data_IF_195773315911
#
_entry.id   IF_195773315911
#
_cell.length_a   1.000
_cell.length_b   1.000
_cell.length_c   1.000
_cell.angle_alpha   90.00
_cell.angle_beta   90.00
_cell.angle_gamma   90.00
#
_symmetry.space_group_name_H-M   'P 1'
#
loop_
_entity.id
_entity.type
_entity.pdbx_description
1 polymer ?
#
# COMPACT_ATOMS: atom_id res chain seq x y z
N UNK A 1 -16.61 20.84 -4.80
CA UNK A 1 -15.60 20.16 -4.90
C UNK A 1 -14.16 20.98 -4.03
N UNK A 2 -14.60 22.11 -3.38
CA UNK A 2 -13.59 22.72 -2.51
C UNK A 2 -13.23 21.98 -1.10
N UNK A 3 -14.19 21.28 -1.07
CA UNK A 3 -14.43 20.48 0.25
C UNK A 3 -13.41 18.74 0.27
N UNK A 4 -13.39 19.08 -1.00
CA UNK A 4 -12.90 17.47 -1.20
C UNK A 4 -11.14 17.20 -1.16
N UNK A 5 -10.62 18.38 -0.49
CA UNK A 5 -9.40 18.00 -0.89
C UNK A 5 -9.07 18.65 0.55
N UNK A 6 -8.12 18.56 1.86
CA UNK A 6 -7.61 18.74 2.57
C UNK A 6 -6.96 19.86 2.33
N UNK A 7 -7.04 21.38 2.88
CA UNK A 7 -6.24 22.46 2.61
C UNK A 7 -6.34 23.55 3.59
N UNK A 8 -5.46 23.56 4.63
CA UNK A 8 -5.31 24.37 5.42
C UNK A 8 -5.15 25.69 4.87
N UNK A 9 -4.81 27.12 5.57
CA UNK A 9 -4.44 28.23 5.18
C UNK A 9 -3.62 28.50 5.97
N UNK A 10 -2.98 27.82 6.99
CA UNK A 10 -2.04 28.34 7.74
C UNK A 10 -1.56 26.52 8.37
N UNK A 11 -0.32 26.56 9.01
CA UNK A 11 0.17 25.07 9.07
C UNK A 11 1.00 25.22 10.04
N UNK A 12 1.26 24.32 11.40
CA UNK A 12 2.25 24.69 12.65
C UNK A 12 3.77 24.68 11.97
N UNK A 13 4.51 25.32 12.54
CA UNK A 13 6.16 25.97 12.60
C UNK A 13 6.62 24.34 12.59
N UNK A 14 6.33 23.40 13.42
CA UNK A 14 6.40 22.08 13.18
C UNK A 14 6.68 21.78 12.01
N UNK A 15 5.67 21.62 11.10
CA UNK A 15 5.00 20.96 9.98
C UNK A 15 5.73 22.16 8.77
N UNK A 16 5.91 23.51 8.93
CA UNK A 16 6.83 24.06 8.06
C UNK A 16 8.23 23.83 8.10
N UNK A 17 8.85 23.19 9.08
CA UNK A 17 10.03 22.83 9.18
C UNK A 17 10.63 21.24 8.53
N UNK A 18 9.45 20.46 8.45
CA UNK A 18 9.56 19.56 8.08
C UNK A 18 9.64 19.58 6.76
N UNK A 19 10.06 20.62 5.82
CA UNK A 19 9.87 20.98 4.47
C UNK A 19 11.80 20.33 3.97
N UNK A 20 12.64 20.25 4.42
CA UNK A 20 13.84 19.89 4.16
C UNK A 20 13.59 18.49 3.52
N UNK A 21 13.71 18.04 2.45
CA UNK A 21 14.05 16.84 1.70
C UNK A 21 15.24 15.69 2.25
N UNK A 22 14.90 14.79 2.83
CA UNK A 22 15.75 14.00 3.43
C UNK A 22 17.12 13.61 2.39
N UNK A 23 16.11 13.34 0.70
CA UNK A 23 17.25 13.11 -0.12
C UNK A 23 16.85 14.32 -1.19
N UNK A 24 18.15 14.41 -1.73
CA UNK A 24 18.39 15.18 -2.93
C UNK A 24 17.83 14.66 -4.19
N UNK A 25 16.26 14.42 -4.11
CA UNK A 25 15.67 13.73 -5.36
C UNK A 25 15.37 14.70 -7.16
N UNK A 26 16.03 14.71 -7.64
CA UNK A 26 15.89 14.82 -9.23
C UNK A 26 14.68 16.29 -9.24
N UNK A 27 13.51 15.49 -9.02
CA UNK A 27 12.04 16.11 -9.03
C UNK A 27 11.34 15.92 -7.26
N UNK A 28 10.48 17.55 -7.36
CA UNK A 28 9.88 18.07 -6.60
C UNK A 28 8.47 16.69 -6.41
N UNK A 29 8.28 16.45 -7.43
CA UNK A 29 7.03 15.58 -6.97
C UNK A 29 7.37 13.85 -6.30
N UNK A 30 8.63 13.72 -6.22
CA UNK A 30 9.06 12.71 -5.27
C UNK A 30 9.26 12.80 -4.51
N UNK A 31 8.91 13.80 -3.43
CA UNK A 31 9.28 14.46 -1.88
C UNK A 31 7.70 13.58 -1.04
N UNK A 32 8.51 12.18 0.06
CA UNK A 32 7.56 12.08 0.84
C UNK A 32 7.46 12.59 2.02
N UNK A 33 8.31 14.08 2.22
CA UNK A 33 8.99 14.25 3.27
C UNK A 33 7.88 15.57 3.71
N UNK A 34 7.07 15.85 4.84
CA UNK A 34 6.56 16.56 5.37
C UNK A 34 5.18 16.51 5.05
N UNK A 35 4.13 16.66 5.56
CA UNK A 35 2.85 16.23 5.48
C UNK A 35 2.41 17.30 4.43
N UNK A 36 2.48 18.46 4.55
CA UNK A 36 1.80 19.71 3.88
C UNK A 36 2.27 19.97 2.32
N UNK A 37 1.92 20.43 1.35
CA UNK A 37 2.46 21.09 0.04
C UNK A 37 2.21 22.71 0.12
N UNK A 38 3.10 23.30 0.16
CA UNK A 38 2.29 25.14 0.18
C UNK A 38 2.16 24.99 -1.57
N UNK A 39 0.59 25.80 -1.84
CA UNK A 39 0.11 25.81 -3.11
C UNK A 39 -0.24 27.39 -3.18
N UNK A 40 0.06 27.90 -4.06
CA UNK A 40 -0.13 29.49 -4.12
C UNK A 40 -1.24 29.30 -5.09
N UNK A 41 -2.71 29.36 -4.83
CA UNK A 41 -4.01 28.47 -4.72
C UNK A 41 -4.82 29.74 -4.38
N UNK A 42 -5.62 30.06 -5.09
CA UNK A 42 -7.19 30.91 -4.37
C UNK A 42 -7.88 30.15 -3.50
N UNK A 43 -7.84 28.77 -3.33
CA UNK A 43 -8.25 27.79 -2.59
C UNK A 43 -7.63 27.52 -1.13
N UNK A 44 -6.77 28.39 -1.05
CA UNK A 44 -5.97 27.76 0.42
C UNK A 44 -4.39 28.40 0.14
N UNK A 45 -3.22 27.95 1.19
CA UNK A 45 -2.10 28.15 0.92
C UNK A 45 -1.34 26.70 0.94
N UNK A 46 -1.72 25.71 1.51
CA UNK A 46 -1.46 24.33 1.56
C UNK A 46 -2.55 23.46 1.33
N UNK A 47 -1.92 21.97 1.34
CA UNK A 47 -2.83 21.14 0.62
C UNK A 47 -2.12 19.81 1.85
N UNK A 48 -2.85 18.98 2.12
CA UNK A 48 -1.49 17.41 2.99
C UNK A 48 -1.98 17.13 1.73
N UNK A 49 -1.10 16.44 1.71
CA UNK A 49 -0.77 15.11 0.51
C UNK A 49 -0.83 13.95 1.45
N UNK A 50 -1.12 12.65 -0.18
CA UNK A 50 -1.21 11.88 0.76
C UNK A 50 0.16 10.88 0.59
N UNK A 51 1.36 10.68 -0.46
CA UNK A 51 2.38 10.32 -0.39
C UNK A 51 3.29 10.96 -1.38
N UNK A 52 2.95 11.33 -2.46
CA UNK A 52 3.79 12.53 -3.15
C UNK A 52 3.65 13.88 -2.85
N UNK A 53 4.37 14.77 -3.34
CA UNK A 53 3.57 16.18 -3.63
C UNK A 53 2.90 16.15 -4.51
N UNK A 54 2.48 15.67 -5.53
CA UNK A 54 1.81 15.80 -6.46
C UNK A 54 0.49 15.12 -6.09
N UNK A 55 0.27 14.44 -5.08
CA UNK A 55 -0.56 13.61 -4.85
C UNK A 55 -1.98 14.54 -3.61
N UNK A 56 -2.32 15.48 -3.77
CA UNK A 56 -3.22 15.79 -2.64
C UNK A 56 -3.98 14.70 -1.99
N UNK A 57 -4.04 15.01 -0.61
CA UNK A 57 -4.87 14.11 -0.13
C UNK A 57 -6.56 14.27 -0.37
N UNK A 58 -7.35 13.38 -0.55
CA UNK A 58 -9.26 13.56 -0.23
C UNK A 58 -9.07 13.71 1.05
N UNK A 59 -10.70 14.45 1.26
CA UNK A 59 -10.89 14.86 2.90
C UNK A 59 -11.74 13.64 2.64
N UNK A 60 -11.71 12.35 3.54
CA UNK A 60 -12.26 11.60 3.97
C UNK A 60 -12.94 12.03 5.53
N UNK A 61 -12.42 12.95 5.93
CA UNK A 61 -12.61 13.58 7.47
C UNK A 61 -11.61 13.55 8.06
N UNK A 62 -11.68 13.64 9.58
CA UNK A 62 -11.20 13.14 10.81
C UNK A 62 -11.74 12.67 11.87
N UNK A 63 -10.70 11.64 12.31
CA UNK A 63 -11.66 11.02 13.44
C UNK A 63 -11.64 11.76 14.73
N UNK A 64 -10.64 12.34 14.75
CA UNK A 64 -9.93 13.31 16.32
C UNK A 64 -9.80 14.77 15.96
N UNK A 65 -10.71 15.26 14.98
CA UNK A 65 -10.32 16.40 14.58
C UNK A 65 -9.74 17.83 15.51
N UNK A 66 -8.65 18.12 15.37
CA UNK A 66 -8.20 19.58 16.23
C UNK A 66 -9.17 20.44 16.51
N UNK A 67 -9.76 21.05 17.65
CA UNK A 67 -10.68 22.54 17.49
C UNK A 67 -10.25 23.44 17.07
N UNK A 68 -8.85 23.57 16.88
CA UNK A 68 -7.94 24.88 16.91
C UNK A 68 -7.82 24.61 15.17
N UNK A 69 -8.04 23.54 14.49
CA UNK A 69 -7.59 23.70 13.04
C UNK A 69 -9.39 23.79 12.39
N UNK A 70 -9.58 24.69 12.11
CA UNK A 70 -11.49 24.55 11.29
C UNK A 70 -11.28 23.84 9.95
N UNK A 71 -9.97 23.52 9.39
CA UNK A 71 -10.08 23.05 8.25
C UNK A 71 -9.92 21.45 8.37
N UNK A 72 -9.79 20.51 9.56
CA UNK A 72 -9.78 19.36 10.32
C UNK A 72 -11.51 19.23 10.08
N UNK A 73 -12.07 18.83 9.35
CA UNK A 73 -13.43 18.52 9.52
C UNK A 73 -13.76 17.34 9.99
N UNK A 74 -14.81 17.00 10.68
CA UNK A 74 -15.11 15.55 11.44
C UNK A 74 -15.22 14.45 9.92
N UNK A 75 -15.46 13.55 10.09
CA UNK A 75 -15.93 12.23 9.23
C UNK A 75 -17.09 12.60 8.91
N UNK A 76 -18.31 13.40 9.48
CA UNK A 76 -19.78 13.54 9.76
C UNK A 76 -19.97 15.25 8.86
N UNK A 77 -18.92 15.49 8.53
CA UNK A 77 -19.27 16.91 7.73
C UNK A 77 -19.39 16.78 6.63
N UNK A 78 -20.41 17.48 5.90
CA UNK A 78 -21.25 17.61 4.73
C UNK A 78 -19.78 17.47 3.45
N UNK A 79 -18.73 17.65 3.59
CA UNK A 79 -17.70 17.53 2.35
C UNK A 79 -17.38 15.84 2.59
N UNK A 80 -16.74 15.45 3.51
CA UNK A 80 -16.87 14.45 3.76
C UNK A 80 -17.85 13.18 3.04
N UNK A 81 -18.94 13.36 3.74
CA UNK A 81 -19.92 13.06 3.38
C UNK A 81 -20.74 12.58 1.96
N UNK A 82 -20.29 14.26 1.27
CA UNK A 82 -20.49 13.99 -0.31
C UNK A 82 -19.37 13.74 -0.78
N UNK A 83 -17.71 13.33 -0.43
CA UNK A 83 -16.68 12.75 -0.70
C UNK A 83 -17.33 10.50 -0.82
N UNK A 84 -17.27 10.85 0.20
CA UNK A 84 -18.18 8.99 0.00
C UNK A 84 -19.14 8.65 -0.94
N UNK A 85 -20.07 9.40 -1.23
CA UNK A 85 -21.21 9.38 -1.79
C UNK A 85 -20.22 9.74 -3.77
N UNK A 86 -19.65 10.18 -3.51
CA UNK A 86 -18.92 10.56 -5.06
C UNK A 86 -17.85 9.05 -5.09
N UNK A 87 -17.03 8.56 -4.18
CA UNK A 87 -16.60 7.37 -4.09
C UNK A 87 -17.15 6.26 -4.59
N UNK A 88 -18.62 6.09 -4.04
CA UNK A 88 -19.66 5.18 -5.24
C UNK A 88 -20.18 5.61 -5.70
N UNK A 89 -20.31 6.42 -6.72
CA UNK A 89 -20.60 7.20 -7.67
C UNK A 89 -19.85 6.43 -8.56
N UNK A 90 -17.91 6.71 -8.38
CA UNK A 90 -17.14 6.35 -8.89
C UNK A 90 -17.16 4.74 -9.42
N UNK A 91 -17.35 4.13 -8.38
CA UNK A 91 -17.54 2.79 -7.94
C UNK A 91 -18.22 2.19 -8.76
N UNK A 92 -19.18 2.46 -8.99
CA UNK A 92 -20.36 2.31 -9.88
C UNK A 92 -20.57 2.85 -11.10
N UNK A 93 -19.70 3.42 -11.26
CA UNK A 93 -19.46 3.72 -12.56
C UNK A 93 -18.51 2.67 -13.52
N UNK A 94 -17.70 1.93 -12.82
CA UNK A 94 -16.75 1.10 -13.01
C UNK A 94 -17.56 -0.36 -13.22
N UNK A 95 -17.88 -0.35 -12.54
CA UNK A 95 -18.42 -1.59 -12.37
C UNK A 95 -20.09 -2.14 -13.30
N UNK A 96 -20.56 -0.59 -13.66
CA UNK A 96 -21.50 -1.05 -14.67
C UNK A 96 -20.47 -1.03 -15.94
N UNK A 97 -19.84 -0.79 -16.18
CA UNK A 97 -18.56 -1.14 -17.29
C UNK A 97 -18.14 -2.50 -17.28
N UNK A 98 -18.46 -3.63 -16.17
CA UNK A 98 -17.77 -5.04 -16.10
C UNK A 98 -16.38 -4.90 -15.75
N UNK A 99 -16.24 -3.79 -14.75
CA UNK A 99 -15.03 -4.26 -13.81
C UNK A 99 -14.97 -4.94 -12.75
N UNK A 100 -14.61 -6.00 -12.37
CA UNK A 100 -14.78 -7.41 -11.51
C UNK A 100 -14.23 -6.60 -9.83
N UNK A 101 -13.48 -5.89 -9.53
CA UNK A 101 -13.08 -5.18 -8.25
C UNK A 101 -12.53 -3.72 -8.35
N UNK A 102 -11.73 -3.47 -7.27
CA UNK A 102 -11.13 -2.71 -7.12
C UNK A 102 -9.60 -3.17 -6.00
N UNK A 103 -8.91 -2.95 -6.44
CA UNK A 103 -7.35 -3.02 -5.50
C UNK A 103 -7.33 -1.55 -5.34
N UNK A 104 -7.11 -1.26 -3.76
CA UNK A 104 -7.70 0.09 -3.12
C UNK A 104 -6.44 0.47 -2.42
N UNK A 105 -5.84 1.72 -3.19
CA UNK A 105 -4.37 2.01 -2.88
C UNK A 105 -4.33 2.71 -1.73
N UNK A 106 -3.65 2.25 -0.44
CA UNK A 106 -3.41 2.84 0.82
C UNK A 106 -4.76 2.72 1.16
N UNK A 107 -5.63 1.81 1.90
CA UNK A 107 -6.93 1.77 1.98
C UNK A 107 -6.86 2.18 3.65
N UNK A 108 -5.90 2.02 4.25
CA UNK A 108 -5.55 2.02 5.96
C UNK A 108 -5.48 3.83 5.90
N UNK A 109 -5.20 4.53 5.28
CA UNK A 109 -5.20 6.36 5.52
C UNK A 109 -5.78 6.50 5.09
N UNK A 110 -7.24 6.75 4.65
CA UNK A 110 -8.73 7.85 4.17
C UNK A 110 -8.64 8.40 5.18
N UNK A 111 -9.21 8.17 6.28
CA UNK A 111 -9.53 9.02 7.67
C UNK A 111 -8.32 9.37 8.53
N UNK A 112 -8.04 10.77 8.64
CA UNK A 112 -6.85 11.23 9.22
C UNK A 112 -6.93 11.17 10.29
N UNK A 113 -6.11 11.32 11.17
CA UNK A 113 -6.12 11.07 12.59
C UNK A 113 -7.09 10.24 13.30
N UNK A 114 -6.87 8.80 12.73
CA UNK A 114 -7.46 7.82 13.23
C UNK A 114 -6.57 6.47 13.74
N UNK A 115 -6.63 6.85 15.07
CA UNK A 115 -5.29 5.97 15.49
C UNK A 115 -6.89 4.23 15.76
N UNK A 116 -5.84 3.11 15.62
CA UNK A 116 -6.89 2.18 15.25
C UNK A 116 -8.01 1.66 14.15
N UNK A 117 -8.03 2.57 13.36
CA UNK A 117 -8.40 2.61 12.16
C UNK A 117 -10.17 2.46 12.34
N UNK A 118 -10.44 2.97 13.33
CA UNK A 118 -12.09 2.97 13.97
C UNK A 118 -12.72 3.40 12.73
N UNK A 119 -12.81 4.58 12.12
CA UNK A 119 -13.59 5.67 11.82
C UNK A 119 -13.06 5.08 10.01
N UNK A 120 -12.17 4.41 9.53
CA UNK A 120 -11.15 4.14 8.57
C UNK A 120 -12.33 2.68 8.11
N UNK A 121 -12.32 2.33 8.95
CA UNK A 121 -13.14 0.72 9.10
C UNK A 121 -14.37 0.50 8.80
N UNK A 122 -15.03 1.94 9.72
CA UNK A 122 -16.72 1.99 9.56
C UNK A 122 -16.75 2.17 8.00
N UNK A 123 -15.87 3.08 7.58
CA UNK A 123 -15.95 3.74 6.26
C UNK A 123 -16.13 2.57 5.22
N UNK A 124 -15.01 1.96 4.89
CA UNK A 124 -14.97 0.57 3.73
C UNK A 124 -15.94 -0.10 4.21
N UNK A 125 -16.87 -0.53 5.39
CA UNK A 125 -17.43 -1.21 6.27
C UNK A 125 -18.89 -0.54 5.25
N UNK A 126 -18.87 0.84 5.38
CA UNK A 126 -19.82 0.95 4.41
C UNK A 126 -19.67 0.78 3.04
N UNK A 127 -18.75 1.19 2.46
CA UNK A 127 -18.38 0.71 0.88
C UNK A 127 -18.90 -0.48 0.70
N UNK A 128 -18.57 -1.62 1.40
CA UNK A 128 -18.78 -3.35 1.39
C UNK A 128 -19.97 -3.23 1.04
N UNK A 129 -21.21 -3.11 1.97
CA UNK A 129 -22.28 -3.24 2.42
C UNK A 129 -22.98 -2.45 1.14
N UNK A 130 -22.80 -1.57 0.74
CA UNK A 130 -23.36 -0.94 -0.38
C UNK A 130 -22.92 -1.87 -1.49
N UNK A 131 -21.85 -2.00 -2.17
CA UNK A 131 -21.29 -2.87 -2.88
C UNK A 131 -21.96 -3.89 -3.38
N UNK A 132 -22.17 -4.81 -1.90
CA UNK A 132 -22.43 -6.23 -2.24
C UNK A 132 -24.00 -6.08 -2.15
N UNK A 133 -24.68 -5.29 -1.79
CA UNK A 133 -26.45 -4.58 -1.91
C UNK A 133 -26.47 -4.74 -3.67
N UNK A 134 -25.37 -4.09 -4.16
CA UNK A 134 -25.68 -3.01 -5.76
C UNK A 134 -24.85 -4.33 -6.67
N UNK A 135 -23.81 -4.74 -6.40
CA UNK A 135 -22.75 -5.67 -7.34
C UNK A 135 -22.47 -6.60 -6.53
N UNK A 136 -22.70 -7.49 -6.05
CA UNK A 136 -22.48 -8.57 -5.25
C UNK A 136 -21.17 -9.68 -5.75
N UNK A 137 -20.81 -9.76 -6.94
CA UNK A 137 -20.23 -10.35 -7.80
C UNK A 137 -18.81 -9.74 -7.56
N UNK A 138 -18.66 -8.22 -7.45
CA UNK A 138 -17.38 -7.68 -6.99
C UNK A 138 -16.53 -7.50 -6.12
N UNK A 139 -15.77 -7.50 -6.09
CA UNK A 139 -14.99 -7.72 -5.02
C UNK A 139 -14.08 -6.25 -4.77
N UNK A 140 -13.60 -6.49 -3.27
CA UNK A 140 -12.44 -4.96 -3.01
C UNK A 140 -11.24 -5.90 -2.31
N UNK A 141 -10.12 -5.48 -3.07
CA UNK A 141 -8.56 -5.84 -2.36
C UNK A 141 -7.88 -4.39 -1.65
N UNK A 142 -8.02 -4.89 -0.66
CA UNK A 142 -6.89 -3.59 0.44
C UNK A 142 -5.52 -3.76 0.01
N UNK A 143 -4.33 -2.63 0.13
CA UNK A 143 -3.37 -2.86 0.35
C UNK A 143 -3.33 -1.86 1.44
N UNK A 144 -3.64 -2.46 2.51
CA UNK A 144 -3.38 -2.69 3.92
C UNK A 144 -2.21 -3.19 4.42
N UNK A 145 -2.08 -4.14 4.24
CA UNK A 145 -0.67 -5.29 4.77
C UNK A 145 -1.01 -5.39 6.47
N UNK A 146 -2.54 -6.06 7.00
CA UNK A 146 -2.49 -5.77 7.78
C UNK A 146 -4.11 -6.62 7.56
N UNK A 147 -4.06 -8.23 7.14
CA UNK A 147 -5.56 -8.84 6.95
C UNK A 147 -6.36 -8.70 8.06
N UNK A 148 -6.08 -8.88 9.87
CA UNK A 148 -6.75 -8.97 10.56
C UNK A 148 -7.56 -7.55 10.83
N UNK A 149 -7.34 -6.42 10.43
CA UNK A 149 -7.72 -5.18 10.15
C UNK A 149 -8.63 -4.93 9.36
N UNK A 150 -7.72 -5.29 8.15
CA UNK A 150 -8.64 -4.77 6.70
C UNK A 150 -10.04 -5.39 6.31
N UNK A 151 -9.55 -7.00 6.42
CA UNK A 151 -10.85 -7.67 6.36
C UNK A 151 -11.85 -7.50 6.97
N UNK A 152 -11.89 -7.24 8.32
CA UNK A 152 -12.89 -7.03 9.34
C UNK A 152 -13.28 -5.72 8.96
N UNK A 153 -12.83 -5.35 8.53
CA UNK A 153 -13.09 -3.41 7.81
C UNK A 153 -13.81 -3.44 6.36
N UNK A 154 -13.93 -4.36 5.85
CA UNK A 154 -14.95 -5.09 5.01
C UNK A 154 -14.40 -5.20 3.71
N UNK A 155 -13.18 -5.25 3.64
CA UNK A 155 -12.08 -6.33 2.49
C UNK A 155 -12.59 -7.19 2.08
N UNK A 156 -12.65 -7.77 0.78
CA UNK A 156 -13.11 -8.95 0.56
C UNK A 156 -11.35 -10.00 0.89
N UNK A 157 -10.16 -9.72 0.01
CA UNK A 157 -8.90 -9.86 0.46
C UNK A 157 -7.77 -8.59 0.92
N UNK A 158 -7.01 -9.01 1.59
CA UNK A 158 -5.77 -7.67 1.61
C UNK A 158 -4.44 -8.72 1.37
N UNK A 159 -3.73 -7.68 0.55
CA UNK A 159 -2.38 -7.86 0.46
C UNK A 159 -1.43 -8.22 1.58
N UNK A 160 -0.62 -9.56 1.40
CA UNK A 160 0.43 -9.92 2.23
C UNK A 160 1.91 -8.75 1.72
N UNK A 161 1.88 -7.83 1.84
CA UNK A 161 3.24 -6.88 0.94
C UNK A 161 4.24 -6.66 2.45
N UNK A 162 5.25 -6.84 1.87
CA UNK A 162 6.63 -7.32 3.09
C UNK A 162 6.84 -6.47 3.71
N UNK A 163 6.83 -4.84 3.78
CA UNK A 163 6.76 -3.84 4.58
C UNK A 163 5.19 -3.89 5.62
N UNK A 164 4.20 -4.55 5.23
CA UNK A 164 3.39 -4.71 6.28
C UNK A 164 3.12 -6.11 7.15
N UNK A 165 3.77 -7.47 6.71
CA UNK A 165 3.36 -8.44 7.56
C UNK A 165 4.45 -8.71 7.40
N UNK A 166 5.45 -8.63 9.15
CA UNK A 166 6.22 -9.32 9.29
C UNK A 166 6.28 -10.69 8.88
N UNK A 167 7.81 -10.90 8.40
CA UNK A 167 8.25 -12.28 8.03
C UNK A 167 8.23 -12.39 6.44
N UNK A 168 7.24 -11.48 6.19
CA UNK A 168 7.02 -11.87 4.41
C UNK A 168 7.95 -11.36 3.70
N UNK A 169 9.01 -10.39 3.84
CA UNK A 169 10.43 -9.90 3.58
C UNK A 169 11.29 -10.85 3.53
N UNK A 170 11.15 -11.79 4.75
CA UNK A 170 12.06 -12.95 4.96
C UNK A 170 12.00 -13.79 3.67
N UNK A 171 10.94 -14.10 2.96
CA UNK A 171 11.29 -15.67 2.51
C UNK A 171 12.19 -15.08 1.06
N UNK A 172 11.84 -13.69 0.66
CA UNK A 172 12.28 -13.17 -1.12
C UNK A 172 13.19 -12.31 -0.75
N UNK A 173 13.72 -11.46 0.16
CA UNK A 173 14.03 -10.04 0.16
C UNK A 173 15.76 -10.30 -0.20
N UNK A 174 16.41 -9.86 -1.11
CA UNK A 174 17.92 -10.15 -1.27
C UNK A 174 18.71 -8.75 -0.84
N UNK A 175 19.11 -8.57 0.33
CA UNK A 175 19.83 -7.41 0.75
C UNK A 175 20.71 -7.01 0.13
N UNK A 176 21.45 -7.74 -0.57
CA UNK A 176 22.69 -7.22 -1.66
C UNK A 176 22.32 -6.32 -2.67
N UNK A 177 20.62 -6.35 -3.06
CA UNK A 177 20.07 -4.81 -3.39
C UNK A 177 19.95 -3.97 -2.84
N UNK A 178 19.69 -2.97 -3.80
CA UNK A 178 19.22 -1.24 -2.99
C UNK A 178 18.39 -1.43 -1.96
N UNK A 179 17.33 -2.02 -2.10
CA UNK A 179 16.05 -2.29 -1.31
C UNK A 179 16.69 -3.08 0.14
N UNK A 180 17.83 -3.60 0.26
CA UNK A 180 18.16 -3.89 1.37
C UNK A 180 19.11 -3.08 2.56
N UNK A 181 19.41 -2.03 2.04
CA UNK A 181 19.80 -0.74 2.14
C UNK A 181 19.03 -0.07 2.81
N UNK A 182 18.08 0.55 2.45
CA UNK A 182 16.58 1.33 2.18
C UNK A 182 15.84 1.48 4.08
N UNK A 183 15.56 0.37 4.10
CA UNK A 183 14.88 0.47 5.38
C UNK A 183 15.69 0.24 6.76
N UNK A 184 16.08 1.80 7.48
CA UNK A 184 16.74 1.52 8.89
C UNK A 184 15.28 1.09 9.65
N UNK A 185 15.87 -0.14 10.54
CA UNK A 185 15.12 -0.69 11.50
C UNK A 185 15.11 -2.39 11.48
N UNK A 186 14.82 -2.19 10.15
CA UNK A 186 14.92 -4.36 10.15
C UNK A 186 16.13 -4.95 10.94
N UNK A 187 15.38 -5.61 11.09
CA UNK A 187 16.43 -6.22 12.05
C UNK A 187 17.52 -7.40 11.20
N UNK A 188 18.71 -7.67 11.82
CA UNK A 188 20.00 -7.95 10.89
C UNK A 188 19.67 -9.78 10.63
N UNK A 189 18.39 -10.65 11.26
CA UNK A 189 18.05 -11.38 11.02
C UNK A 189 17.74 -11.78 9.41
N UNK A 190 17.17 -10.76 8.50
CA UNK A 190 16.99 -10.77 7.09
C UNK A 190 18.16 -11.20 6.51
N UNK A 191 19.56 -11.67 6.74
CA UNK A 191 20.76 -11.56 6.33
C UNK A 191 21.05 -12.58 5.34
N UNK A 192 20.28 -13.36 5.34
CA UNK A 192 19.41 -14.65 4.16
C UNK A 192 17.99 -14.72 4.05
N UNK A 193 17.16 -14.45 2.96
CA UNK A 193 16.26 -14.70 2.88
C UNK A 193 15.95 -16.26 2.69
N UNK A 194 14.50 -16.69 3.00
CA UNK A 194 14.47 -18.22 2.94
C UNK A 194 14.66 -19.15 1.71
N UNK A 195 14.18 -18.47 0.45
CA UNK A 195 14.55 -19.12 -0.20
C UNK A 195 16.20 -18.42 -1.07
N UNK A 196 16.86 -18.07 -0.40
CA UNK A 196 18.27 -18.02 -0.94
C UNK A 196 18.96 -19.38 -0.70
N UNK A 197 19.91 -18.89 -2.22
CA UNK A 197 20.83 -20.32 -2.56
C UNK A 197 21.61 -20.64 -1.53
N UNK A 198 21.98 -19.95 -0.29
CA UNK A 198 22.60 -20.52 0.95
C UNK A 198 22.13 -21.49 1.62
N UNK A 199 20.57 -21.14 1.93
CA UNK A 199 19.60 -21.77 2.58
C UNK A 199 19.92 -21.66 3.85
N UNK A 200 20.29 -20.82 4.27
CA UNK A 200 20.57 -20.19 5.40
C UNK A 200 19.26 -19.07 6.09
N UNK A 201 18.26 -18.58 5.60
CA UNK A 201 17.03 -17.84 5.43
C UNK A 201 16.25 -18.93 6.67
N UNK A 202 15.35 -18.37 7.71
CA UNK A 202 14.58 -19.47 8.22
C UNK A 202 13.35 -18.33 7.49
N UNK A 203 12.01 -19.24 8.11
CA UNK A 203 10.65 -19.18 7.63
C UNK A 203 9.71 -18.94 8.72
N UNK A 204 10.26 -18.80 10.47
CA UNK A 204 9.43 -19.16 11.61
C UNK A 204 9.02 -18.10 11.11
N UNK A 205 9.39 -16.38 11.59
CA UNK A 205 9.15 -14.90 11.69
C UNK A 205 7.73 -15.31 10.54
N UNK A 206 8.09 -15.37 9.64
CA UNK A 206 6.70 -15.68 8.47
C UNK A 206 5.60 -16.57 8.50
N UNK A 207 5.76 -17.94 9.22
CA UNK A 207 4.83 -18.84 9.38
C UNK A 207 4.50 -18.04 10.87
N UNK A 208 4.26 -17.68 12.01
CA UNK A 208 3.88 -17.38 12.66
C UNK A 208 3.15 -15.89 12.65
N UNK A 209 3.47 -14.90 11.72
CA UNK A 209 2.67 -13.92 11.60
C UNK A 209 1.69 -14.55 10.75
N UNK A 210 1.77 -14.90 9.82
CA UNK A 210 0.57 -15.94 8.50
C UNK A 210 -0.35 -16.24 9.11
N UNK A 211 0.26 -17.70 9.91
CA UNK A 211 -0.85 -18.29 10.94
C UNK A 211 -1.52 -17.17 11.32
N UNK A 212 -0.95 -16.50 12.40
CA UNK A 212 -1.93 -15.79 12.89
C UNK A 212 -2.90 -14.69 12.08
N UNK A 213 -2.69 -14.06 11.21
CA UNK A 213 -3.53 -13.67 10.24
C UNK A 213 -4.23 -14.74 9.65
N UNK A 214 -4.19 -15.65 9.16
CA UNK A 214 -4.79 -16.61 8.06
C UNK A 214 -6.45 -17.40 9.50
N UNK A 215 -5.81 -17.52 10.69
CA UNK A 215 -6.62 -18.26 11.22
C UNK A 215 -7.86 -17.18 12.11
N UNK A 216 -7.38 -15.93 12.31
CA UNK A 216 -8.46 -14.81 12.38
C UNK A 216 -8.83 -14.52 10.96
N UNK A 217 -8.78 -14.72 9.79
CA UNK A 217 -9.53 -14.54 8.51
C UNK A 217 -10.15 -15.28 7.96
N UNK A 218 -9.92 -16.65 7.64
CA UNK A 218 -9.98 -17.41 7.08
C UNK A 218 -11.35 -17.79 6.93
N UNK A 219 -12.58 -17.78 7.55
CA UNK A 219 -14.16 -17.62 7.77
C UNK A 219 -14.65 -16.31 6.71
N UNK A 220 -13.64 -15.31 6.58
CA UNK A 220 -13.96 -13.80 6.52
C UNK A 220 -13.73 -13.49 5.50
N UNK A 221 -13.24 -13.47 4.43
CA UNK A 221 -12.12 -13.17 3.57
C UNK A 221 -10.98 -13.82 3.04
N UNK A 222 -9.58 -13.71 2.32
CA UNK A 222 -8.59 -13.92 2.03
C UNK A 222 -7.54 -13.17 2.10
N UNK A 223 -6.12 -13.81 2.32
CA UNK A 223 -4.89 -13.35 1.95
C UNK A 223 -4.65 -13.43 0.73
N UNK A 224 -3.99 -12.17 0.16
CA UNK A 224 -3.34 -12.46 -1.23
C UNK A 224 -2.20 -12.15 -0.92
N UNK A 225 -1.58 -13.24 -1.74
CA UNK A 225 0.16 -13.51 -1.52
C UNK A 225 0.91 -13.57 -3.02
N UNK A 226 1.44 -12.21 -2.95
CA UNK A 226 2.40 -11.41 -4.15
C UNK A 226 3.18 -12.08 -4.21
N UNK A 227 3.53 -12.50 -5.60
CA UNK A 227 4.70 -13.09 -6.36
C UNK A 227 5.89 -11.47 -6.23
N UNK A 228 5.80 -10.85 -6.62
CA UNK A 228 6.28 -9.25 -6.40
C UNK A 228 4.98 -8.07 -7.11
N UNK A 229 5.72 -6.94 -7.10
CA UNK A 229 4.61 -6.23 -7.63
C UNK A 229 5.40 -5.08 -8.01
N UNK A 230 4.79 -4.05 -8.41
CA UNK A 230 5.30 -2.54 -8.73
C UNK A 230 6.25 -1.60 -8.03
N UNK A 231 5.94 -2.32 -6.82
CA UNK A 231 7.14 -1.52 -5.76
C UNK A 231 8.07 -2.38 -5.21
N UNK A 232 8.34 -3.83 -5.81
CA UNK A 232 9.07 -4.30 -5.31
C UNK A 232 10.24 -4.95 -6.19
N UNK A 233 10.69 -6.01 -5.51
CA UNK A 233 12.13 -6.83 -6.49
C UNK A 233 11.14 -7.91 -6.76
N UNK A 234 11.41 -8.37 -8.21
CA UNK A 234 10.76 -9.89 -8.40
C UNK A 234 11.49 -10.71 -7.62
N UNK A 235 10.93 -12.17 -7.93
CA UNK A 235 11.38 -13.63 -7.44
C UNK A 235 12.97 -13.36 -8.24
N UNK A 236 13.28 -13.22 -9.51
CA UNK A 236 14.01 -13.40 -10.22
C UNK A 236 15.25 -12.28 -9.61
N UNK A 237 16.09 -12.39 -8.90
CA UNK A 237 17.08 -11.62 -8.24
C UNK A 237 17.88 -12.03 -8.02
N UNK A 238 19.53 -11.30 -7.54
CA UNK A 238 20.55 -11.95 -6.55
C UNK A 238 21.16 -13.06 -7.00
N UNK A 239 21.16 -14.03 -5.85
CA UNK A 239 21.50 -15.28 -6.07
C UNK A 239 20.39 -16.13 -6.57
N UNK A 240 18.89 -15.75 -6.46
CA UNK A 240 17.83 -16.44 -7.18
C UNK A 240 17.44 -16.59 -8.44
N UNK A 241 18.14 -17.05 -9.15
CA UNK A 241 18.73 -16.58 -10.49
C UNK A 241 18.48 -17.87 -11.35
N UNK A 242 18.73 -19.37 -10.81
CA UNK A 242 18.29 -20.57 -11.85
C UNK A 242 16.70 -21.00 -12.14
N UNK A 243 16.46 -21.47 -12.73
CA UNK A 243 15.26 -21.83 -12.94
C UNK A 243 14.08 -22.63 -11.77
N UNK A 244 15.01 -23.09 -12.09
CA UNK A 244 14.68 -24.48 -10.35
C UNK A 244 14.73 -23.94 -8.99
N UNK A 245 15.48 -22.55 -8.86
CA UNK A 245 15.63 -21.63 -7.79
C UNK A 245 14.21 -21.04 -7.63
N UNK A 246 13.93 -20.77 -9.26
CA UNK A 246 12.07 -20.07 -9.20
C UNK A 246 11.32 -20.68 -8.87
N UNK A 247 11.07 -21.85 -9.56
CA UNK A 247 10.12 -23.27 -9.42
C UNK A 247 10.12 -23.52 -7.69
N UNK A 248 10.67 -23.47 -7.40
CA UNK A 248 10.83 -23.76 -5.74
C UNK A 248 9.82 -22.92 -4.73
N UNK A 249 10.08 -21.74 -5.63
CA UNK A 249 9.82 -19.93 -4.99
C UNK A 249 8.27 -20.02 -5.20
N UNK A 250 7.68 -20.09 -6.83
CA UNK A 250 6.66 -19.82 -7.02
C UNK A 250 5.43 -21.18 -6.97
N UNK A 251 6.43 -22.77 -6.35
CA UNK A 251 5.75 -23.76 -5.98
C UNK A 251 4.89 -23.61 -4.38
N UNK A 252 5.93 -22.99 -3.56
CA UNK A 252 5.69 -22.40 -2.32
C UNK A 252 4.55 -21.18 -2.34
N UNK A 253 4.10 -20.36 -3.09
CA UNK A 253 3.32 -19.59 -3.67
C UNK A 253 2.22 -19.69 -3.85
N UNK A 254 2.39 -20.87 -5.14
CA UNK A 254 0.86 -21.61 -5.43
C UNK A 254 0.40 -22.79 -4.52
N UNK A 255 0.83 -22.91 -3.41
CA UNK A 255 0.10 -24.33 -2.58
C UNK A 255 -0.06 -23.70 -1.25
N UNK A 256 0.34 -22.34 -1.12
CA UNK A 256 -0.35 -21.98 0.49
C UNK A 256 -1.51 -21.47 0.18
N UNK A 257 -2.04 -21.82 1.44
CA UNK A 257 -3.42 -21.29 1.76
C UNK A 257 -3.70 -19.56 1.88
N UNK A 258 -4.45 -19.02 0.60
CA UNK A 258 -4.25 -18.00 0.04
C UNK A 258 -4.81 -17.81 -1.61
N UNK A 259 -4.86 -16.53 -1.88
CA UNK A 259 -5.37 -16.15 -3.02
C UNK A 259 -3.58 -15.74 -3.73
N UNK A 260 -3.08 -16.25 -4.40
CA UNK A 260 -1.79 -15.61 -5.33
C UNK A 260 -2.04 -15.12 -6.58
N UNK A 261 -1.29 -13.93 -5.90
CA UNK A 261 -1.03 -12.38 -7.19
C UNK A 261 -0.07 -13.14 -7.74
N UNK A 262 0.05 -13.06 -8.74
CA UNK A 262 1.56 -13.15 -10.10
C UNK A 262 1.66 -12.13 -10.57
N UNK A 263 2.87 -10.95 -10.51
CA UNK A 263 3.28 -10.10 -10.92
C UNK A 263 3.84 -10.55 -12.33
N UNK A 264 2.99 -9.59 -13.12
CA UNK A 264 3.67 -10.15 -14.58
C UNK A 264 4.86 -9.97 -14.98
N UNK A 265 5.04 -11.30 -15.98
CA UNK A 265 6.86 -11.43 -16.32
C UNK A 265 7.32 -12.50 -15.14
N UNK A 266 6.71 -12.78 -13.99
CA UNK A 266 7.30 -13.85 -12.42
C UNK A 266 7.26 -14.95 -13.22
N UNK A 267 5.88 -15.23 -13.96
CA UNK A 267 5.58 -16.79 -14.41
C UNK A 267 6.55 -16.99 -15.92
N UNK A 268 7.21 -15.80 -16.30
CA UNK A 268 8.43 -16.97 -17.12
C UNK A 268 9.78 -16.59 -16.59
N UNK A 269 9.63 -16.21 -15.04
CA UNK A 269 11.34 -15.82 -14.59
C UNK A 269 11.56 -14.48 -15.14
N UNK A 270 10.75 -13.38 -15.33
CA UNK A 270 11.52 -12.31 -16.09
C UNK A 270 12.58 -11.41 -14.52
N UNK A 271 13.91 -11.39 -14.79
CA UNK A 271 14.50 -10.58 -13.92
C UNK A 271 14.12 -9.32 -13.16
N UNK A 272 14.56 -8.99 -12.24
CA UNK A 272 14.95 -7.52 -11.74
C UNK A 272 16.05 -6.59 -12.42
N UNK A 273 15.69 -5.51 -12.98
CA UNK A 273 16.96 -4.55 -13.25
C UNK A 273 17.40 -3.85 -12.55
N UNK A 274 18.59 -4.00 -11.92
CA UNK A 274 18.99 -3.30 -11.10
C UNK A 274 19.96 -1.98 -11.92
N UNK A 275 19.70 -1.10 -10.97
CA UNK A 275 20.27 0.87 -11.12
C UNK A 275 19.37 1.00 -12.30
N UNK A 276 18.59 0.81 -12.72
CA UNK A 276 17.68 1.84 -13.64
C UNK A 276 17.35 2.80 -13.22
N UNK A 277 17.27 4.09 -13.84
CA UNK A 277 16.86 5.28 -13.66
C UNK A 277 15.69 5.39 -13.14
N UNK A 278 15.41 5.72 -12.55
CA UNK A 278 13.87 5.68 -12.46
C UNK A 278 13.55 7.63 -12.03
N UNK A 279 12.13 8.04 -12.81
CA UNK A 279 11.48 9.49 -12.88
C UNK A 279 10.96 9.31 -11.50
N UNK A 280 10.19 8.98 -11.23
CA UNK A 280 9.57 8.91 -9.73
C UNK A 280 10.78 9.35 -8.48
N UNK A 281 11.70 9.57 -8.83
CA UNK A 281 12.88 9.26 -7.67
C UNK A 281 12.78 8.24 -6.96
N UNK A 282 12.68 6.93 -7.01
CA UNK A 282 13.01 5.55 -6.48
C UNK A 282 13.46 4.91 -7.46
N UNK A 283 14.36 4.59 -7.28
CA UNK A 283 15.60 3.64 -8.00
C UNK A 283 14.93 2.67 -8.47
N UNK A 284 14.27 2.03 -7.06
CA UNK A 284 14.33 0.55 -6.87
C UNK A 284 13.03 0.17 -7.82
N UNK A 285 11.89 0.95 -7.96
CA UNK A 285 10.67 0.73 -8.40
C UNK A 285 11.00 0.72 -10.23
N UNK A 286 12.17 0.88 -10.44
CA UNK A 286 12.48 0.98 -12.02
C UNK A 286 12.64 -0.57 -12.13
N UNK A 287 13.22 -1.40 -11.68
CA UNK A 287 14.13 -2.31 -11.97
C UNK A 287 12.68 -3.45 -11.92
N UNK A 288 11.91 -3.43 -11.36
CA UNK A 288 10.33 -4.05 -11.40
C UNK A 288 9.34 -3.94 -12.82
N UNK A 289 9.53 -2.80 -12.86
CA UNK A 289 8.79 -2.42 -14.02
C UNK A 289 8.69 -2.16 -15.49
N UNK A 290 9.95 -2.96 -15.89
CA UNK A 290 10.57 -3.05 -16.80
C UNK A 290 9.25 -4.17 -17.97
N UNK A 291 9.29 -3.80 -19.04
CA UNK A 291 8.23 -4.14 -20.34
C UNK A 291 8.96 -6.04 -20.16
N UNK A 292 7.29 -6.39 -20.59
CA UNK A 292 7.83 -8.05 -20.63
C UNK A 292 8.46 -8.21 -21.87
N UNK A 293 9.68 -8.83 -21.54
CA UNK A 293 10.49 -9.73 -22.65
C UNK A 293 10.58 -10.92 -22.24
#
# INVERSE_FOLDING_TARGET
YADYYIGPDNISDKDKKDKEPRHKQPLPEASTIGRYVELNAPRGKYYEKNFFECQPALNYGFAHPDPNNKWEQPVTAPGPQALRRELRNIMAFWFDKGVDGFRVDMAASLVKNDPGKVETSKLWNEMRAWKDKNYPQCMLVSEWADPTVAIPAGFNIDFMIHFGVPGYGSLFFDRNTPWGKLWPGQKETYKYCYFDKAGKGGIEEFVTNYSHSYFNTRDKGYIAIPSANHDYQRPNIGTRNTPDQLKVAMTFFLTMPGVPFIYYGDEIGMKYEMNLPSKEGSNERAGTRTPMQ
#
